data_IF_123394165150
#
_entry.id   IF_123394165150
#
_cell.length_a   1.000
_cell.length_b   1.000
_cell.length_c   1.000
_cell.angle_alpha   90.00
_cell.angle_beta   90.00
_cell.angle_gamma   90.00
#
_symmetry.space_group_name_H-M   'P 1'
#
loop_
_entity.id
_entity.type
_entity.pdbx_description
1 polymer ?
#
# COMPACT_ATOMS: atom_id res chain seq x y z
N UNK A 1 4.77 -0.30 0.52
CA UNK A 1 4.43 -1.57 -0.37
C UNK A 1 5.73 -2.34 -0.52
N UNK A 2 6.82 -1.98 -0.75
CA UNK A 2 8.57 -2.82 -1.29
C UNK A 2 8.77 -3.82 -0.19
N UNK A 3 8.18 -3.66 1.22
CA UNK A 3 8.05 -4.82 2.18
C UNK A 3 7.59 -5.52 2.35
N UNK A 4 5.69 -5.46 1.60
CA UNK A 4 5.34 -6.25 1.78
C UNK A 4 5.41 -7.14 0.52
N UNK A 5 5.96 -6.82 -0.68
CA UNK A 5 6.34 -7.29 -1.81
C UNK A 5 7.34 -8.38 -1.37
N UNK A 6 8.24 -8.07 -0.76
CA UNK A 6 9.28 -8.95 0.39
C UNK A 6 9.02 -9.59 0.67
N UNK A 7 8.11 -9.75 2.06
CA UNK A 7 7.34 -10.83 2.51
C UNK A 7 5.99 -11.51 1.76
N UNK A 8 5.76 -11.25 0.66
CA UNK A 8 4.82 -11.77 -0.10
C UNK A 8 5.49 -13.27 -0.87
N UNK A 9 6.94 -12.50 -1.38
CA UNK A 9 7.91 -13.50 -2.14
C UNK A 9 8.28 -14.59 -0.74
N UNK A 10 8.89 -13.94 0.51
CA UNK A 10 8.93 -15.15 1.63
C UNK A 10 8.22 -16.26 1.58
N UNK A 11 6.58 -15.86 1.83
CA UNK A 11 5.53 -16.45 1.33
C UNK A 11 5.69 -17.44 0.41
N UNK A 12 5.37 -16.93 -0.79
CA UNK A 12 5.84 -17.97 -1.78
C UNK A 12 6.78 -18.64 -2.02
N UNK A 13 7.84 -18.45 -1.36
CA UNK A 13 9.24 -19.51 -1.09
C UNK A 13 9.44 -19.99 0.28
N UNK A 14 8.23 -20.57 0.56
CA UNK A 14 8.03 -21.22 2.17
C UNK A 14 7.19 -22.38 1.54
N UNK A 15 7.69 -23.25 2.26
CA UNK A 15 6.88 -25.02 1.85
C UNK A 15 5.96 -25.08 2.87
N UNK A 16 5.23 -25.88 2.20
CA UNK A 16 4.34 -26.64 1.30
C UNK A 16 3.90 -26.50 0.14
N UNK A 17 3.23 -25.38 -0.05
CA UNK A 17 2.60 -25.04 -1.19
C UNK A 17 3.03 -23.50 -1.45
N UNK A 18 3.82 -23.52 -2.79
CA UNK A 18 5.16 -22.51 -2.72
C UNK A 18 3.80 -21.05 -3.55
N UNK A 19 3.74 -21.53 -5.16
CA UNK A 19 3.02 -20.87 -5.68
C UNK A 19 1.85 -20.56 -5.84
N UNK A 20 1.17 -21.38 -5.25
CA UNK A 20 -0.04 -22.10 -4.88
C UNK A 20 -0.43 -22.00 -3.83
N UNK A 21 -0.53 -21.15 -2.86
CA UNK A 21 -1.10 -21.19 -1.11
C UNK A 21 -2.21 -21.73 -0.92
N UNK A 22 -2.83 -23.11 -0.53
CA UNK A 22 -3.82 -23.77 -0.30
C UNK A 22 -3.91 -24.40 -1.45
N UNK A 23 -3.71 -24.75 -2.71
CA UNK A 23 -3.97 -25.46 -4.22
C UNK A 23 -3.62 -26.77 -4.31
N UNK A 24 -2.41 -27.12 -3.48
CA UNK A 24 -1.48 -28.46 -3.71
C UNK A 24 -2.01 -29.97 -2.41
N UNK A 25 -1.52 -30.72 -3.58
CA UNK A 25 -2.02 -31.88 -2.99
C UNK A 25 -1.38 -32.06 -1.44
N UNK A 26 -0.50 -31.42 -1.24
CA UNK A 26 0.13 -31.49 0.23
C UNK A 26 -1.01 -30.39 1.09
N UNK A 27 -1.67 -29.68 1.02
CA UNK A 27 -2.57 -29.18 1.82
C UNK A 27 -3.81 -29.03 2.57
N UNK A 28 -4.09 -30.91 2.30
CA UNK A 28 -4.93 -31.46 2.66
C UNK A 28 -6.45 -30.65 2.60
N UNK A 29 -6.80 -30.48 1.17
CA UNK A 29 -8.00 -29.89 1.05
C UNK A 29 -7.89 -28.14 1.97
N UNK A 30 -7.14 -27.47 1.62
CA UNK A 30 -6.70 -25.79 2.51
C UNK A 30 -6.70 -25.96 4.11
N UNK A 31 -6.38 -27.29 5.29
CA UNK A 31 -6.04 -26.95 5.98
C UNK A 31 -4.04 -27.07 6.42
N UNK A 32 -3.25 -27.06 5.53
CA UNK A 32 -2.08 -27.18 5.85
C UNK A 32 -1.91 -25.79 5.22
N UNK A 33 -1.47 -25.03 6.14
CA UNK A 33 -0.87 -23.35 5.83
C UNK A 33 0.47 -23.64 5.76
N UNK A 34 0.46 -22.75 4.84
CA UNK A 34 2.52 -22.24 4.66
C UNK A 34 3.62 -21.86 5.93
N UNK A 35 4.14 -22.41 6.23
CA UNK A 35 5.11 -22.23 7.52
C UNK A 35 5.59 -20.92 7.89
N UNK A 36 4.86 -20.00 7.57
CA UNK A 36 5.31 -18.32 7.88
C UNK A 36 4.86 -17.68 8.91
N UNK A 37 5.42 -17.44 10.07
CA UNK A 37 5.14 -16.55 11.42
C UNK A 37 3.62 -15.24 10.52
N UNK A 38 3.24 -14.92 11.08
CA UNK A 38 1.97 -14.10 10.86
C UNK A 38 2.40 -12.59 11.58
N UNK A 39 3.32 -13.03 12.74
CA UNK A 39 3.89 -11.82 13.22
C UNK A 39 4.70 -11.03 12.23
N UNK A 40 5.53 -11.72 11.49
CA UNK A 40 5.82 -10.86 10.19
C UNK A 40 5.67 -9.73 9.79
N UNK A 41 4.45 -9.66 9.76
CA UNK A 41 3.43 -8.58 9.03
C UNK A 41 3.74 -7.01 10.40
N UNK A 42 3.41 -7.88 11.49
CA UNK A 42 3.63 -6.27 12.71
C UNK A 42 4.55 -5.25 11.92
N UNK A 43 5.62 -5.36 11.71
CA UNK A 43 6.58 -4.01 11.56
C UNK A 43 6.14 -3.50 10.15
N UNK A 44 5.56 -4.56 9.18
CA UNK A 44 4.56 -3.48 8.28
C UNK A 44 3.66 -2.89 8.52
N UNK A 45 3.04 -3.05 9.13
CA UNK A 45 1.91 -2.32 10.21
C UNK A 45 2.40 -0.89 10.39
N UNK A 46 3.40 -1.09 11.33
CA UNK A 46 3.94 -0.29 12.15
C UNK A 46 4.73 0.97 11.69
N UNK A 47 5.37 0.29 10.51
CA UNK A 47 5.81 1.64 9.52
C UNK A 47 4.82 2.25 8.75
N UNK A 48 3.70 1.26 8.30
CA UNK A 48 2.62 2.19 7.71
C UNK A 48 1.80 3.13 8.78
N UNK A 49 1.72 2.67 9.62
CA UNK A 49 0.77 3.76 10.73
C UNK A 49 2.10 4.93 11.02
N UNK A 50 2.76 5.39 11.02
CA UNK A 50 4.32 6.06 11.37
C UNK A 50 4.37 7.16 10.43
N UNK A 51 4.05 6.68 9.24
CA UNK A 51 3.89 7.30 7.81
C UNK A 51 2.57 7.76 7.25
N UNK A 52 1.57 6.73 7.67
CA UNK A 52 0.20 7.75 7.35
C UNK A 52 0.11 9.33 8.71
N UNK A 53 0.38 8.98 9.93
CA UNK A 53 0.64 9.86 10.79
C UNK A 53 1.09 11.05 10.18
N UNK A 54 2.61 11.01 9.78
CA UNK A 54 3.71 12.00 9.49
C UNK A 54 2.62 12.75 7.60
N UNK A 55 2.18 11.85 7.18
CA UNK A 55 2.22 12.84 5.74
C UNK A 55 0.39 13.42 6.27
N UNK A 56 -0.43 12.83 6.86
CA UNK A 56 -2.12 13.09 6.73
C UNK A 56 -2.28 14.54 7.85
N UNK A 57 -1.06 14.40 8.90
CA UNK A 57 -1.20 15.11 9.62
C UNK A 57 -0.51 16.62 8.76
N UNK A 58 0.78 16.50 8.48
CA UNK A 58 1.62 17.71 7.64
C UNK A 58 0.51 18.12 6.52
N UNK A 59 -0.27 17.25 5.64
CA UNK A 59 -1.22 17.62 4.60
C UNK A 59 -2.27 18.65 5.21
N UNK A 60 -2.82 18.00 6.27
CA UNK A 60 -3.84 18.91 6.77
C UNK A 60 -3.46 20.35 6.98
N UNK A 61 -2.33 20.32 8.15
CA UNK A 61 -1.84 21.53 8.22
C UNK A 61 -1.71 22.32 7.09
N UNK A 62 -0.90 21.89 6.32
CA UNK A 62 -0.77 22.99 4.81
C UNK A 62 -1.97 22.78 4.48
N UNK A 63 -2.98 22.28 3.96
CA UNK A 63 -3.87 22.72 3.51
C UNK A 63 -4.92 23.98 3.94
N UNK A 64 -4.90 23.88 5.40
CA UNK A 64 -5.29 25.07 6.41
C UNK A 64 -4.80 25.92 6.51
N UNK A 65 -3.72 26.54 6.34
CA UNK A 65 -2.62 27.30 6.71
C UNK A 65 -2.53 27.83 4.81
N UNK A 66 -2.99 27.42 4.07
CA UNK A 66 -2.85 27.79 2.24
C UNK A 66 -3.91 28.33 2.18
N UNK A 67 -5.14 27.82 2.59
CA UNK A 67 -7.19 27.97 2.43
C UNK A 67 -7.13 29.27 2.77
N UNK A 68 -7.80 29.82 1.91
CA UNK A 68 -8.58 31.20 2.24
C UNK A 68 -9.67 30.93 3.18
N UNK A 69 -10.11 32.03 3.97
CA UNK A 69 -10.88 31.88 5.44
C UNK A 69 -12.36 31.07 4.84
N UNK A 70 -13.19 31.44 3.86
CA UNK A 70 -14.05 31.07 3.70
C UNK A 70 -14.27 29.77 2.65
N UNK A 71 -13.36 29.00 2.38
CA UNK A 71 -13.32 28.05 1.31
C UNK A 71 -12.56 26.62 1.65
N UNK A 72 -12.61 27.00 3.43
CA UNK A 72 -11.79 25.92 3.97
C UNK A 72 -12.63 24.56 3.85
N UNK A 73 -14.19 24.41 3.91
CA UNK A 73 -14.66 23.38 3.79
C UNK A 73 -14.84 22.57 2.22
N UNK A 74 -14.50 23.70 1.47
CA UNK A 74 -14.26 23.14 -0.24
C UNK A 74 -12.58 22.34 -0.30
N UNK A 75 -11.55 23.20 0.58
CA UNK A 75 -10.97 22.26 0.40
C UNK A 75 -10.32 20.50 1.00
N UNK A 76 -11.16 20.53 2.40
CA UNK A 76 -11.68 19.90 2.71
C UNK A 76 -12.27 18.54 2.60
N UNK A 77 -13.33 19.25 1.75
CA UNK A 77 -14.24 18.38 0.16
C UNK A 77 -13.17 17.76 -0.87
N UNK A 78 -12.00 18.49 -1.00
CA UNK A 78 -11.65 17.90 -2.41
C UNK A 78 -10.24 16.66 -1.99
N UNK A 79 -10.04 16.79 -0.25
CA UNK A 79 -8.96 15.71 0.00
C UNK A 79 -9.78 14.67 -0.10
N UNK A 80 -10.94 14.59 0.99
CA UNK A 80 -12.11 13.86 0.69
C UNK A 80 -12.32 12.55 -0.32
N UNK A 81 -12.82 13.68 -1.27
CA UNK A 81 -13.01 13.20 -2.62
C UNK A 81 -11.61 12.29 -3.62
N UNK A 82 -10.40 12.88 -2.96
CA UNK A 82 -9.15 12.30 -3.85
C UNK A 82 -8.82 10.82 -2.93
N UNK A 83 -9.70 11.01 -1.36
CA UNK A 83 -9.22 9.43 -1.07
C UNK A 83 -10.29 8.34 -1.52
N UNK A 84 -11.24 9.04 -1.46
CA UNK A 84 -12.51 8.32 -2.43
C UNK A 84 -11.99 7.64 -3.73
N UNK A 85 -11.26 8.64 -4.62
CA UNK A 85 -11.04 8.12 -5.85
C UNK A 85 -9.68 7.32 -5.47
N UNK A 86 -9.02 7.28 -4.31
CA UNK A 86 -7.68 6.14 -4.03
C UNK A 86 -8.50 4.95 -3.63
N UNK A 87 -9.53 5.51 -2.84
CA UNK A 87 -10.42 3.37 -2.73
C UNK A 87 -11.00 3.18 -3.60
N UNK A 88 -11.74 3.71 -4.70
CA UNK A 88 -12.09 3.45 -6.05
C UNK A 88 -11.26 2.76 -6.94
N UNK A 89 -9.72 3.11 -7.10
CA UNK A 89 -8.77 2.68 -7.53
C UNK A 89 -8.84 1.44 -7.32
N UNK A 90 -8.51 1.69 -5.60
CA UNK A 90 -8.10 0.24 -4.95
C UNK A 90 -9.10 -1.16 -5.60
N UNK A 91 -10.14 -0.94 -5.34
CA UNK A 91 -11.24 -1.60 -5.84
C UNK A 91 -11.27 -2.36 -7.48
N UNK A 92 -10.92 -1.39 -8.76
CA UNK A 92 -10.56 -1.34 -9.24
C UNK A 92 -9.07 -2.52 -9.55
N UNK A 93 -8.14 -2.46 -8.89
CA UNK A 93 -6.94 -3.38 -8.86
C UNK A 93 -7.41 -5.12 -8.22
N UNK A 94 -8.15 -4.95 -7.85
CA UNK A 94 -8.84 -5.83 -7.09
C UNK A 94 -8.59 -7.55 -7.68
N UNK A 95 -9.68 -7.15 -9.15
CA UNK A 95 -9.18 -8.26 -10.35
C UNK A 95 -7.95 -9.08 -10.53
N UNK A 96 -6.49 -8.32 -10.55
CA UNK A 96 -5.32 -8.52 -10.66
C UNK A 96 -4.74 -8.79 -9.77
N UNK A 97 -5.23 -9.38 -8.39
CA UNK A 97 -4.64 -10.11 -7.20
C UNK A 97 -5.23 -11.15 -7.18
N UNK A 98 -4.48 -11.97 -8.13
CA UNK A 98 -4.89 -13.33 -8.55
C UNK A 98 -3.36 -13.92 -8.27
N UNK A 99 -2.96 -15.25 -7.42
CA UNK A 99 -1.84 -15.89 -7.21
C UNK A 99 -1.62 -16.97 -8.55
N UNK A 100 -0.33 -16.13 -8.86
CA UNK A 100 1.10 -15.87 -8.28
C UNK A 100 1.30 -14.57 -8.57
N UNK A 101 0.15 -13.80 -9.44
CA UNK A 101 0.54 -11.92 -9.54
C UNK A 101 0.84 -11.70 -8.66
N UNK A 102 0.28 -11.62 -7.07
CA UNK A 102 0.81 -11.14 -6.34
C UNK A 102 1.62 -10.03 -6.12
N UNK A 103 2.75 -10.81 -6.25
CA UNK A 103 4.24 -10.45 -6.19
C UNK A 103 4.62 -8.95 -7.27
N UNK A 104 3.99 -9.33 -8.46
CA UNK A 104 4.20 -8.54 -8.91
C UNK A 104 2.95 -6.71 -9.16
N UNK A 105 1.81 -7.06 -9.00
CA UNK A 105 1.02 -6.13 -8.29
C UNK A 105 1.22 -5.41 -7.36
N UNK A 106 2.24 -5.91 -6.35
CA UNK A 106 2.92 -5.14 -4.99
C UNK A 106 4.37 -4.17 -5.36
N UNK A 107 4.85 -5.35 -6.70
CA UNK A 107 5.93 -4.48 -6.62
C UNK A 107 5.61 -3.25 -7.62
N UNK A 108 4.75 -3.46 -9.01
CA UNK A 108 4.21 -2.95 -9.18
C UNK A 108 3.78 -1.13 -8.49
N UNK A 109 2.90 -1.72 -7.67
CA UNK A 109 2.66 -0.40 -6.66
C UNK A 109 3.63 0.37 -6.19
N UNK A 110 4.56 -0.13 -5.23
CA UNK A 110 6.16 -0.01 -5.17
C UNK A 110 7.09 0.98 -5.80
N UNK A 111 6.82 0.61 -7.00
CA UNK A 111 7.66 1.30 -8.01
C UNK A 111 6.86 2.67 -8.74
N UNK A 112 5.53 3.00 -8.35
CA UNK A 112 4.11 3.43 -8.80
C UNK A 112 4.47 4.91 -7.55
N UNK A 113 4.74 4.32 -6.67
CA UNK A 113 4.83 5.17 -4.97
C UNK A 113 5.92 5.85 -5.18
N UNK A 114 7.60 4.85 -5.78
CA UNK A 114 8.43 5.20 -5.50
C UNK A 114 9.06 6.82 -6.44
N UNK A 115 8.31 6.37 -7.85
CA UNK A 115 7.92 7.18 -8.86
C UNK A 115 7.54 8.66 -8.66
N UNK A 116 6.30 8.79 -8.10
CA UNK A 116 5.41 9.55 -7.53
C UNK A 116 5.79 10.51 -6.48
N UNK A 117 6.79 10.18 -6.05
CA UNK A 117 7.75 10.22 -4.46
C UNK A 117 8.74 11.28 -4.80
N UNK A 118 9.64 10.34 -5.84
CA UNK A 118 10.73 10.96 -6.41
C UNK A 118 10.37 12.47 -7.42
N UNK A 119 9.21 12.28 -8.28
CA UNK A 119 8.84 13.07 -9.60
C UNK A 119 8.37 14.32 -8.45
N UNK A 120 7.38 14.14 -7.22
CA UNK A 120 7.28 14.96 -5.81
C UNK A 120 8.39 16.05 -5.99
N UNK A 121 9.18 15.39 -5.43
CA UNK A 121 10.36 15.67 -4.83
C UNK A 121 11.21 16.32 -5.70
N UNK A 122 11.46 15.94 -6.87
CA UNK A 122 12.02 16.97 -8.22
C UNK A 122 11.50 18.23 -8.33
N UNK A 123 9.99 18.28 -8.49
CA UNK A 123 9.42 19.38 -8.73
C UNK A 123 9.60 20.61 -7.50
N UNK A 124 9.25 19.95 -6.49
CA UNK A 124 9.24 20.86 -5.21
C UNK A 124 10.53 20.79 -4.61
N UNK A 125 12.07 20.34 -4.73
CA UNK A 125 13.12 20.83 -4.83
C UNK A 125 13.61 22.43 -5.03
N UNK A 126 12.86 23.17 -5.82
CA UNK A 126 12.72 24.48 -5.79
C UNK A 126 11.93 25.19 -4.95
N UNK A 127 10.66 24.54 -4.33
CA UNK A 127 10.03 25.49 -3.44
C UNK A 127 10.33 25.50 -2.17
N UNK A 128 11.31 24.04 -1.71
CA UNK A 128 11.74 24.87 -0.75
C UNK A 128 13.16 25.85 -0.63
#
# INVERSE_FOLDING_TARGET
MAYAAVIQKLIYSSGPCYEYPLECDASNNGTIHNRVNVLIQIPLYFILAVAEILGFVSALEYSYSKAPKEMKAIVQAFTQLMSGLGAALGIALTPAAVNPQLIWLYTALATVMAATALCCWWCFRKYD
#
